data_IF_598169961111
#
_entry.id   IF_598169961111
#
_cell.length_a   1.000
_cell.length_b   1.000
_cell.length_c   1.000
_cell.angle_alpha   90.00
_cell.angle_beta   90.00
_cell.angle_gamma   90.00
#
_symmetry.space_group_name_H-M   'P 1'
#
loop_
_entity.id
_entity.type
_entity.pdbx_description
1 polymer ?
#
# COMPACT_ATOMS: atom_id res chain seq x y z
N UNK A 1 27.06 45.49 -16.87
CA UNK A 1 27.53 44.18 -17.20
C UNK A 1 27.17 43.20 -15.70
N UNK A 2 27.68 44.04 -14.38
CA UNK A 2 27.30 43.35 -13.12
C UNK A 2 25.96 42.69 -13.07
N UNK A 3 25.14 44.08 -12.66
CA UNK A 3 23.82 43.33 -12.49
C UNK A 3 23.32 42.46 -13.45
N UNK A 4 23.87 42.12 -14.41
CA UNK A 4 22.81 41.06 -15.31
C UNK A 4 23.73 40.03 -14.63
N UNK A 5 24.91 40.11 -14.56
CA UNK A 5 25.77 38.58 -14.51
C UNK A 5 25.27 37.95 -12.98
N UNK A 6 24.68 38.70 -12.08
CA UNK A 6 23.78 38.65 -10.46
C UNK A 6 22.57 37.86 -11.26
N UNK A 7 22.19 38.79 -11.59
CA UNK A 7 20.66 38.24 -11.74
C UNK A 7 20.73 36.84 -12.85
N UNK A 8 21.39 36.73 -13.68
CA UNK A 8 22.14 35.48 -14.14
C UNK A 8 22.04 34.26 -13.31
N UNK A 9 23.13 34.68 -12.45
CA UNK A 9 23.29 33.51 -11.27
C UNK A 9 22.44 33.44 -10.68
N UNK A 10 22.02 34.60 -10.06
CA UNK A 10 20.07 34.07 -8.91
C UNK A 10 19.24 33.16 -9.92
N UNK A 11 19.23 33.11 -11.25
CA UNK A 11 18.25 32.52 -12.25
C UNK A 11 18.23 31.09 -12.07
N UNK A 12 19.89 31.01 -12.05
CA UNK A 12 20.75 29.47 -12.67
C UNK A 12 20.72 28.89 -11.54
N UNK A 13 20.90 29.77 -9.48
CA UNK A 13 20.68 29.02 -8.84
C UNK A 13 19.62 28.48 -8.32
N UNK A 14 18.15 29.54 -8.78
CA UNK A 14 16.79 29.04 -8.47
C UNK A 14 16.71 28.41 -9.45
N UNK A 15 17.17 27.37 -10.61
CA UNK A 15 16.39 26.71 -11.62
C UNK A 15 17.25 25.69 -10.97
N UNK A 16 18.46 25.52 -10.23
CA UNK A 16 19.30 24.23 -9.69
C UNK A 16 18.66 23.88 -8.62
N UNK A 17 18.24 24.65 -7.84
CA UNK A 17 17.29 24.48 -6.73
C UNK A 17 16.28 23.80 -6.89
N UNK A 18 15.41 23.64 -7.89
CA UNK A 18 14.26 23.13 -8.39
C UNK A 18 14.36 22.03 -9.53
N UNK A 19 15.66 21.54 -9.92
CA UNK A 19 16.17 20.09 -11.08
C UNK A 19 16.04 19.09 -10.25
N UNK A 20 14.71 18.46 -10.02
CA UNK A 20 14.92 16.90 -9.40
C UNK A 20 16.25 16.02 -9.67
N UNK A 21 16.27 16.01 -11.18
CA UNK A 21 17.74 15.27 -11.80
C UNK A 21 19.28 15.89 -10.61
N UNK A 22 19.00 17.27 -10.99
CA UNK A 22 20.41 17.54 -9.93
C UNK A 22 20.27 17.21 -8.26
N UNK A 23 19.25 17.06 -7.49
CA UNK A 23 18.40 16.44 -6.46
C UNK A 23 19.24 15.08 -6.17
N UNK A 24 18.59 14.25 -6.69
CA UNK A 24 18.56 12.99 -7.05
C UNK A 24 19.83 12.13 -8.27
N UNK A 25 19.63 12.66 -9.53
CA UNK A 25 20.31 12.02 -10.23
C UNK A 25 21.58 12.26 -10.52
N UNK A 26 22.20 11.47 -9.68
CA UNK A 26 23.66 11.02 -9.11
C UNK A 26 24.49 10.04 -9.46
N UNK A 27 25.57 10.27 -11.05
CA UNK A 27 25.69 9.35 -11.67
C UNK A 27 26.80 9.07 -10.82
N UNK A 28 26.75 7.07 -11.18
CA UNK A 28 27.53 6.41 -10.60
C UNK A 28 27.13 5.94 -8.95
N UNK A 29 26.30 7.00 -8.15
CA UNK A 29 26.03 6.69 -7.22
C UNK A 29 24.70 5.52 -6.74
N UNK A 30 24.30 4.24 -6.06
CA UNK A 30 23.75 3.39 -6.52
C UNK A 30 23.88 2.69 -4.86
N UNK A 31 22.60 2.52 -4.48
CA UNK A 31 22.55 1.29 -3.09
C UNK A 31 22.06 1.92 -2.10
N UNK A 32 22.54 1.47 -0.80
CA UNK A 32 21.78 2.04 0.87
C UNK A 32 22.59 3.59 0.96
N UNK A 33 23.58 3.89 0.52
CA UNK A 33 24.40 4.74 0.44
C UNK A 33 23.27 6.58 0.07
N UNK A 34 22.94 6.21 -1.43
CA UNK A 34 22.85 6.81 -1.86
C UNK A 34 20.94 7.35 -1.64
N UNK A 35 20.45 6.06 -1.31
CA UNK A 35 19.07 6.50 -0.50
C UNK A 35 18.82 7.18 0.58
N UNK A 36 19.97 6.96 1.46
CA UNK A 36 19.94 7.64 2.89
C UNK A 36 20.09 9.30 2.20
N UNK A 37 20.86 9.70 1.20
CA UNK A 37 21.53 10.85 0.60
C UNK A 37 20.03 11.29 0.00
N UNK A 38 18.96 10.64 -0.82
CA UNK A 38 17.79 11.20 -0.66
C UNK A 38 16.75 11.59 0.46
N UNK A 39 16.95 10.44 1.18
CA UNK A 39 15.88 10.95 2.75
C UNK A 39 16.83 11.99 3.34
N UNK A 40 17.58 12.19 3.21
CA UNK A 40 18.29 13.68 4.19
C UNK A 40 18.01 14.73 3.25
N UNK A 41 18.02 14.91 1.45
CA UNK A 41 17.71 15.53 1.13
C UNK A 41 15.93 16.12 1.46
N UNK A 42 15.01 14.75 1.18
CA UNK A 42 13.79 15.18 1.61
C UNK A 42 13.47 15.48 2.64
N UNK A 43 13.72 15.10 3.61
CA UNK A 43 13.49 15.11 5.41
C UNK A 43 14.10 16.46 5.98
N UNK A 44 15.41 17.05 5.59
CA UNK A 44 15.91 18.02 6.31
C UNK A 44 15.96 19.61 4.98
N UNK A 45 16.23 18.94 3.59
CA UNK A 45 16.61 20.33 2.74
C UNK A 45 15.21 20.89 2.10
N UNK A 46 14.55 19.89 1.88
CA UNK A 46 13.06 20.03 0.53
C UNK A 46 12.23 19.78 1.27
N UNK A 47 12.31 19.26 2.38
CA UNK A 47 10.76 18.88 3.53
C UNK A 47 9.71 20.20 2.86
N UNK A 48 8.42 19.65 1.92
CA UNK A 48 6.91 20.69 2.06
C UNK A 48 7.58 20.90 0.76
N UNK A 49 8.75 21.41 0.18
CA UNK A 49 8.64 22.07 -1.22
C UNK A 49 7.95 21.45 -1.97
N UNK A 50 7.15 22.02 -2.99
CA UNK A 50 6.77 21.97 -4.26
C UNK A 50 7.03 21.95 -5.72
N UNK A 51 7.11 20.93 -5.99
CA UNK A 51 7.93 20.79 -7.82
C UNK A 51 6.84 20.77 -8.15
N UNK A 52 6.67 21.53 -9.52
CA UNK A 52 5.81 21.14 -10.86
C UNK A 52 6.58 20.03 -11.60
N UNK A 53 5.43 19.47 -11.86
CA UNK A 53 6.02 18.20 -12.79
C UNK A 53 5.09 18.43 -14.34
N UNK A 54 5.82 18.23 -15.74
CA UNK A 54 5.48 18.63 -16.94
C UNK A 54 4.42 17.74 -17.30
N UNK A 55 4.48 16.64 -17.00
CA UNK A 55 3.65 15.70 -17.14
C UNK A 55 3.03 15.04 -16.04
N UNK A 56 1.78 14.63 -15.59
CA UNK A 56 0.34 15.10 -16.59
C UNK A 56 0.01 16.75 -15.94
N UNK A 57 -0.02 16.92 -17.04
CA UNK A 57 -0.40 19.19 -17.16
C UNK A 57 -0.97 19.36 -15.47
N UNK A 58 -0.13 20.49 -14.58
CA UNK A 58 -0.80 20.63 -13.37
C UNK A 58 -0.68 20.08 -12.32
N UNK A 59 0.10 18.61 -12.34
CA UNK A 59 0.63 17.51 -11.52
C UNK A 59 1.67 18.52 -10.69
N UNK A 60 2.40 17.83 -8.96
CA UNK A 60 3.09 18.78 -8.58
C UNK A 60 3.03 17.30 -7.87
N UNK A 61 4.64 17.62 -7.36
CA UNK A 61 5.37 16.55 -6.13
C UNK A 61 5.14 17.48 -5.14
N UNK A 62 4.87 17.15 -3.97
CA UNK A 62 5.28 17.87 -2.61
C UNK A 62 5.96 16.89 -2.04
N UNK A 63 7.41 17.65 -1.64
CA UNK A 63 7.98 16.72 -1.24
C UNK A 63 8.27 15.95 0.25
N UNK A 64 8.37 15.16 0.88
CA UNK A 64 7.88 14.98 2.20
C UNK A 64 8.60 12.88 2.39
N UNK A 65 9.39 12.79 3.57
CA UNK A 65 9.27 11.71 3.79
C UNK A 65 8.31 10.54 4.04
N UNK A 66 8.33 9.48 4.51
CA UNK A 66 7.11 8.64 4.99
C UNK A 66 6.21 9.39 5.83
N UNK A 67 7.32 9.81 7.23
CA UNK A 67 5.98 10.27 8.08
C UNK A 67 4.75 11.41 7.25
N UNK A 68 5.11 11.95 6.25
CA UNK A 68 4.27 12.98 5.48
C UNK A 68 3.40 12.71 4.55
N UNK A 69 3.16 11.21 4.61
CA UNK A 69 1.86 10.61 3.72
C UNK A 69 0.55 9.69 4.81
N UNK A 70 0.05 9.22 3.92
CA UNK A 70 -0.90 8.63 4.49
C UNK A 70 -0.78 7.47 5.32
N UNK A 71 0.62 7.12 5.47
CA UNK A 71 0.90 5.36 5.55
C UNK A 71 2.31 5.99 6.79
N UNK A 72 2.04 6.53 7.40
CA UNK A 72 3.06 7.11 8.16
C UNK A 72 3.02 6.67 9.86
N UNK A 73 1.87 5.89 9.43
CA UNK A 73 1.66 4.77 11.08
C UNK A 73 1.93 3.43 10.67
N UNK A 74 2.11 2.89 9.47
CA UNK A 74 2.91 1.98 8.43
C UNK A 74 3.52 1.38 7.27
N UNK A 75 4.77 1.79 8.42
CA UNK A 75 6.04 1.71 7.96
C UNK A 75 6.34 0.09 7.02
N UNK A 76 5.88 -0.69 7.39
CA UNK A 76 5.41 -1.81 7.18
C UNK A 76 5.21 -1.93 6.27
N UNK A 77 4.05 -1.60 5.72
CA UNK A 77 3.37 -1.58 4.44
C UNK A 77 4.04 -1.18 3.30
N UNK A 78 4.92 -0.11 3.72
CA UNK A 78 5.82 0.95 2.48
C UNK A 78 7.40 -0.11 1.81
N UNK A 79 7.99 -0.73 3.46
CA UNK A 79 8.90 -1.65 2.78
C UNK A 79 8.55 -2.51 2.19
N UNK A 80 7.29 -3.24 2.14
CA UNK A 80 6.16 -4.51 1.48
C UNK A 80 6.92 -3.49 0.07
N UNK A 81 6.59 -2.60 -0.35
CA UNK A 81 6.39 -2.19 -1.68
C UNK A 81 7.66 -2.77 -2.49
N UNK A 82 8.70 -2.81 -2.12
CA UNK A 82 9.75 -3.13 -2.89
C UNK A 82 10.55 -4.58 -2.21
N UNK A 83 9.55 -5.41 -1.75
CA UNK A 83 9.79 -6.96 -1.37
C UNK A 83 8.66 -7.72 -2.46
N UNK A 84 6.73 -7.19 -2.06
CA UNK A 84 6.36 -8.12 -2.74
C UNK A 84 6.08 -7.78 -4.56
N UNK A 85 6.22 -6.40 -4.75
CA UNK A 85 5.27 -5.72 -5.59
C UNK A 85 6.50 -6.61 -7.42
N UNK A 86 7.85 -6.03 -6.58
CA UNK A 86 8.88 -6.42 -7.61
C UNK A 86 9.20 -7.67 -7.83
N UNK A 87 9.53 -8.02 -8.99
CA UNK A 87 10.03 -9.36 -8.99
C UNK A 87 11.47 -9.48 -8.26
N UNK A 88 11.83 -8.79 -7.98
CA UNK A 88 13.55 -8.65 -7.52
C UNK A 88 13.29 -7.38 -6.10
N UNK A 89 13.77 -8.10 -4.97
CA UNK A 89 14.12 -7.71 -3.92
C UNK A 89 14.64 -6.23 -3.42
N UNK A 90 14.09 -5.14 -3.96
CA UNK A 90 14.64 -3.57 -4.09
C UNK A 90 14.74 -2.92 -2.46
N UNK A 91 15.75 -1.78 -2.60
CA UNK A 91 15.14 -0.93 -1.26
C UNK A 91 15.18 0.37 -2.35
N UNK A 92 13.67 0.88 -1.54
CA UNK A 92 12.79 2.20 -1.83
C UNK A 92 12.93 3.35 -0.96
N UNK A 93 13.00 4.61 -1.27
CA UNK A 93 12.95 5.46 0.13
C UNK A 93 11.57 6.73 -1.00
N UNK A 94 11.25 6.69 0.02
CA UNK A 94 9.94 8.17 -0.43
C UNK A 94 10.08 9.21 -0.77
N UNK A 95 10.01 9.78 -1.22
CA UNK A 95 9.98 11.09 -2.02
C UNK A 95 9.30 12.12 -1.62
N UNK A 96 8.09 11.84 -1.83
CA UNK A 96 6.95 12.94 -1.54
C UNK A 96 5.53 11.85 -2.26
N UNK A 97 4.49 13.16 -1.71
CA UNK A 97 3.12 12.57 -2.82
C UNK A 97 3.16 13.37 -3.71
N UNK A 98 2.45 13.04 -5.36
CA UNK A 98 2.08 13.55 -6.68
C UNK A 98 0.76 13.45 -6.03
N UNK A 99 0.49 15.68 -6.39
CA UNK A 99 -0.85 15.76 -6.69
C UNK A 99 -1.21 16.14 -8.21
N UNK A 100 -2.72 16.08 -8.34
CA UNK A 100 -2.65 16.75 -9.95
C UNK A 100 -3.02 15.51 -10.72
N UNK A 101 -2.57 14.34 -10.21
CA UNK A 101 -3.10 13.08 -11.20
C UNK A 101 -4.86 12.90 -11.36
N UNK A 102 -4.64 11.80 -12.05
CA UNK A 102 -5.88 11.02 -12.54
C UNK A 102 -5.92 9.42 -11.20
N UNK A 103 -5.50 9.57 -10.31
CA UNK A 103 -5.33 8.47 -9.44
C UNK A 103 -6.98 8.75 -8.58
N UNK A 104 -7.18 7.81 -8.11
CA UNK A 104 -8.54 7.42 -7.85
C UNK A 104 -8.34 7.81 -6.37
N UNK A 105 -7.93 7.43 -5.45
CA UNK A 105 -7.28 7.19 -4.06
C UNK A 105 -6.49 8.44 -3.26
N UNK A 106 -6.41 8.19 -1.94
CA UNK A 106 -6.32 9.31 -1.61
C UNK A 106 -4.68 10.44 -1.74
N UNK A 107 -3.53 9.11 -1.59
CA UNK A 107 -2.07 9.95 -2.63
C UNK A 107 -1.68 9.21 -3.15
N UNK A 108 -0.82 9.63 -4.16
CA UNK A 108 0.08 8.86 -5.10
C UNK A 108 1.42 8.98 -4.54
N UNK A 109 2.24 7.87 -3.96
CA UNK A 109 3.13 7.96 -3.25
C UNK A 109 4.37 8.09 -3.82
N UNK A 110 5.15 8.60 -4.24
CA UNK A 110 6.49 8.74 -5.35
C UNK A 110 7.45 8.36 -4.58
N UNK A 111 8.26 7.00 -5.27
CA UNK A 111 9.40 6.53 -4.32
C UNK A 111 10.90 6.74 -5.57
N UNK A 112 11.87 6.75 -4.95
CA UNK A 112 12.99 6.58 -5.57
C UNK A 112 13.85 4.93 -4.92
N UNK A 113 14.18 4.12 -6.12
CA UNK A 113 14.76 3.00 -5.94
C UNK A 113 16.27 3.22 -5.46
N UNK A 114 17.36 1.81 -5.34
CA UNK A 114 18.55 2.54 -4.81
C UNK A 114 19.41 2.20 -6.41
N UNK A 115 18.64 2.09 -7.83
CA UNK A 115 19.17 1.87 -9.20
C UNK A 115 18.27 3.29 -9.80
N UNK A 116 18.25 4.24 -9.10
CA UNK A 116 16.93 5.57 -9.43
C UNK A 116 16.40 5.52 -10.09
N UNK A 117 15.60 4.55 -10.33
CA UNK A 117 14.31 4.30 -11.07
C UNK A 117 12.98 4.55 -10.00
N UNK A 118 12.04 5.70 -10.23
CA UNK A 118 10.83 6.08 -9.84
C UNK A 118 9.93 5.26 -9.87
N UNK A 119 9.19 4.75 -8.84
CA UNK A 119 7.92 3.95 -8.63
C UNK A 119 6.44 5.40 -8.00
N UNK A 120 5.62 5.03 -8.53
CA UNK A 120 4.61 6.08 -7.78
C UNK A 120 3.57 4.91 -7.30
N UNK A 121 2.96 4.48 -6.05
CA UNK A 121 2.03 3.39 -5.55
C UNK A 121 0.47 4.64 -5.66
N UNK A 122 -0.37 3.82 -5.98
CA UNK A 122 -1.27 4.34 -6.16
C UNK A 122 -2.65 4.25 -4.86
N UNK A 123 -2.02 3.24 -4.21
CA UNK A 123 -2.97 2.56 -2.81
C UNK A 123 -3.30 1.29 -3.34
N UNK A 124 -3.19 0.44 -4.85
CA UNK A 124 -3.41 -0.88 -5.08
C UNK A 124 -2.38 -1.04 -5.92
N UNK A 125 -1.85 -0.53 -6.58
CA UNK A 125 -0.73 -0.79 -7.55
C UNK A 125 0.18 -0.14 -7.41
N UNK A 126 1.71 -0.75 -8.15
CA UNK A 126 2.78 -0.05 -7.87
C UNK A 126 3.49 0.31 -9.59
N UNK A 127 3.58 1.05 -10.00
CA UNK A 127 3.48 1.95 -11.19
C UNK A 127 5.24 2.46 -11.40
N UNK A 128 5.56 2.03 -12.33
CA UNK A 128 6.97 2.40 -12.95
C UNK A 128 6.95 3.59 -13.48
N UNK A 129 7.11 4.54 -13.40
CA UNK A 129 6.65 6.28 -13.53
C UNK A 129 7.61 7.10 -14.28
N UNK A 130 9.07 6.76 -13.96
CA UNK A 130 10.09 7.24 -14.62
C UNK A 130 11.39 6.44 -14.42
N UNK A 131 12.25 6.16 -15.60
CA UNK A 131 13.49 5.47 -15.59
C UNK A 131 14.58 5.89 -14.66
N UNK A 132 14.66 7.31 -14.26
CA UNK A 132 15.37 7.83 -13.64
C UNK A 132 14.86 9.69 -12.88
N UNK A 133 15.53 9.94 -12.57
CA UNK A 133 15.40 11.54 -11.87
C UNK A 133 15.64 12.45 -12.75
N UNK A 134 16.26 12.06 -14.15
CA UNK A 134 16.70 13.10 -15.50
C UNK A 134 15.24 13.10 -16.49
N UNK A 135 14.70 12.00 -16.44
CA UNK A 135 13.09 11.31 -17.13
C UNK A 135 12.35 12.40 -16.42
N UNK A 136 12.18 12.42 -15.10
CA UNK A 136 11.30 13.08 -14.16
C UNK A 136 11.29 14.68 -14.20
N UNK A 137 12.33 15.26 -14.90
CA UNK A 137 12.68 16.76 -14.48
C UNK A 137 12.34 16.64 -16.55
N UNK A 138 13.05 15.76 -17.00
CA UNK A 138 12.50 15.96 -18.56
C UNK A 138 11.21 15.59 -19.15
N UNK A 139 10.67 14.74 -19.01
CA UNK A 139 9.10 14.41 -19.41
C UNK A 139 7.91 14.06 -17.99
N UNK A 140 8.51 14.76 -17.05
CA UNK A 140 7.08 14.79 -16.06
C UNK A 140 7.21 12.82 -15.38
N UNK A 141 5.87 12.48 -15.02
CA UNK A 141 5.72 11.19 -14.95
C UNK A 141 4.73 10.40 -15.88
N UNK A 142 4.88 9.42 -15.96
CA UNK A 142 3.71 8.27 -16.95
C UNK A 142 3.08 7.72 -15.85
N UNK A 143 1.92 8.16 -15.27
CA UNK A 143 0.90 7.62 -14.76
C UNK A 143 -0.15 7.18 -15.27
N UNK A 144 -1.02 6.19 -15.48
CA UNK A 144 -0.46 4.86 -15.21
C UNK A 144 1.02 4.88 -15.91
N UNK A 145 1.88 3.56 -14.97
CA UNK A 145 2.98 3.71 -15.38
C UNK A 145 3.18 2.79 -16.71
N UNK A 146 4.41 2.45 -17.61
CA UNK A 146 4.41 1.49 -18.53
C UNK A 146 4.32 0.19 -18.12
N UNK A 147 5.04 -0.43 -16.74
CA UNK A 147 5.07 -1.22 -16.34
C UNK A 147 3.82 -1.01 -14.66
N UNK A 148 3.24 -1.68 -14.01
CA UNK A 148 2.49 -1.82 -13.46
C UNK A 148 2.44 -3.41 -12.52
N UNK A 149 3.06 -3.36 -11.44
CA UNK A 149 2.86 -4.36 -10.64
C UNK A 149 1.86 -4.33 -9.06
N UNK A 150 1.48 -5.54 -9.22
CA UNK A 150 0.42 -5.73 -8.00
C UNK A 150 1.01 -6.55 -6.87
N UNK A 151 -0.09 -6.52 -5.36
CA UNK A 151 0.96 -7.11 -4.99
C UNK A 151 1.01 -8.78 -4.81
N UNK A 152 2.10 -9.27 -4.45
CA UNK A 152 2.74 -10.67 -4.95
C UNK A 152 3.03 -10.82 -6.05
N UNK A 153 3.07 -9.91 -7.28
CA UNK A 153 3.78 -10.30 -8.64
C UNK A 153 5.20 -10.68 -8.63
N UNK A 154 5.92 -10.21 -7.09
CA UNK A 154 6.78 -11.08 -7.18
C UNK A 154 7.40 -12.09 -6.57
N UNK A 155 5.87 -13.15 -7.01
CA UNK A 155 5.85 -14.90 -6.35
C UNK A 155 4.98 -15.50 -7.78
N UNK A 156 4.72 -14.40 -8.87
CA UNK A 156 3.56 -15.13 -9.44
C UNK A 156 4.64 -16.38 -10.56
N UNK A 157 5.88 -16.63 -10.14
CA UNK A 157 6.89 -17.23 -11.35
C UNK A 157 7.05 -18.98 -9.91
N UNK A 158 6.09 -18.58 -8.89
CA UNK A 158 6.66 -19.50 -8.11
C UNK A 158 6.06 -20.76 -7.85
N UNK A 159 6.66 -21.80 -8.37
CA UNK A 159 6.23 -23.70 -8.54
C UNK A 159 5.62 -24.26 -7.04
N UNK A 160 5.05 -24.86 -6.97
CA UNK A 160 4.62 -25.93 -6.42
C UNK A 160 5.82 -26.46 -5.15
N UNK A 161 7.01 -26.94 -5.68
CA UNK A 161 8.13 -27.28 -5.22
C UNK A 161 8.76 -26.20 -4.88
N UNK A 162 9.15 -24.60 -4.67
CA UNK A 162 9.89 -23.68 -4.34
C UNK A 162 8.71 -23.26 -3.03
N UNK A 163 7.48 -23.59 -3.56
CA UNK A 163 6.54 -22.88 -2.15
C UNK A 163 6.82 -24.07 -0.82
N UNK A 164 6.87 -25.74 -0.90
CA UNK A 164 7.11 -26.21 -0.29
C UNK A 164 8.45 -26.43 0.25
N UNK A 165 9.34 -26.14 -0.55
CA UNK A 165 10.75 -25.76 0.14
C UNK A 165 10.45 -24.33 1.27
N UNK A 166 10.27 -23.22 0.95
CA UNK A 166 9.93 -21.98 1.86
C UNK A 166 9.10 -22.45 3.20
N UNK A 167 8.10 -23.58 2.74
CA UNK A 167 6.97 -24.37 3.79
C UNK A 167 8.00 -25.05 4.99
N UNK A 168 8.94 -25.92 4.25
CA UNK A 168 9.79 -26.56 4.97
C UNK A 168 10.85 -25.82 5.46
N UNK A 169 11.37 -24.53 5.42
CA UNK A 169 12.64 -24.03 5.33
C UNK A 169 12.40 -23.29 7.29
N UNK A 170 13.11 -22.75 7.77
CA UNK A 170 13.14 -22.57 9.17
C UNK A 170 11.97 -21.66 9.39
N UNK A 171 11.65 -20.40 8.40
CA UNK A 171 10.33 -19.47 8.81
C UNK A 171 9.14 -20.00 8.71
N UNK A 172 9.10 -21.00 7.43
CA UNK A 172 7.95 -22.21 7.70
C UNK A 172 7.73 -22.94 8.58
N UNK A 173 8.23 -23.43 9.17
CA UNK A 173 8.30 -24.23 10.13
C UNK A 173 7.75 -23.45 11.48
N UNK A 174 8.48 -22.55 11.87
CA UNK A 174 7.89 -21.34 12.68
C UNK A 174 6.98 -20.76 12.54
N UNK A 175 6.33 -20.60 11.33
CA UNK A 175 4.91 -20.08 11.03
C UNK A 175 3.99 -20.83 11.57
N UNK A 176 3.93 -22.05 10.90
CA UNK A 176 3.15 -23.35 11.24
C UNK A 176 3.15 -23.64 12.40
N UNK A 177 3.76 -23.71 13.17
CA UNK A 177 4.21 -24.18 14.41
C UNK A 177 3.26 -22.69 15.40
N UNK A 178 3.30 -21.44 14.83
CA UNK A 178 3.02 -20.25 15.74
C UNK A 178 1.09 -20.80 15.09
N UNK A 179 0.91 -20.67 14.19
CA UNK A 179 -0.43 -20.76 13.30
C UNK A 179 -1.29 -22.34 13.93
N UNK A 180 -0.71 -23.44 13.99
CA UNK A 180 -1.32 -24.47 15.12
C UNK A 180 -1.51 -24.50 16.34
N UNK A 181 -0.43 -23.74 17.19
CA UNK A 181 -0.90 -23.41 18.64
C UNK A 181 -2.12 -22.24 18.44
N UNK A 182 -1.62 -21.29 18.36
CA UNK A 182 -2.96 -20.03 17.56
C UNK A 182 -4.31 -20.18 17.03
N UNK A 183 -4.64 -21.71 16.88
CA UNK A 183 -5.51 -22.07 16.14
C UNK A 183 -6.29 -23.04 17.13
N UNK A 184 -5.26 -23.57 17.33
CA UNK A 184 -5.47 -24.78 18.58
C UNK A 184 -6.01 -23.91 19.94
N UNK A 185 -5.71 -22.95 19.73
CA UNK A 185 -5.69 -22.41 21.00
C UNK A 185 -7.50 -21.73 21.31
N UNK A 186 -7.21 -20.68 20.03
CA UNK A 186 -8.78 -20.04 19.89
C UNK A 186 -10.14 -20.53 18.98
N UNK A 187 -9.77 -21.61 18.35
CA UNK A 187 -10.72 -22.25 17.70
C UNK A 187 -11.90 -22.54 18.41
N UNK A 188 -11.79 -23.10 19.82
CA UNK A 188 -13.61 -23.75 20.71
C UNK A 188 -14.09 -22.19 20.41
N UNK A 189 -13.47 -21.27 20.88
CA UNK A 189 -14.26 -19.83 21.63
C UNK A 189 -14.29 -18.75 20.03
N UNK A 190 -13.73 -19.19 18.75
CA UNK A 190 -14.19 -18.89 17.77
C UNK A 190 -15.16 -19.44 17.14
N UNK A 191 -15.27 -20.71 17.12
CA UNK A 191 -16.12 -21.64 17.15
C UNK A 191 -17.89 -21.40 17.84
N UNK A 192 -17.72 -20.94 19.25
CA UNK A 192 -18.75 -20.69 20.12
C UNK A 192 -19.14 -19.29 19.28
N UNK A 193 -18.52 -18.21 19.31
CA UNK A 193 -18.92 -16.57 18.57
C UNK A 193 -19.83 -17.22 17.38
N UNK A 194 -19.34 -17.94 16.66
CA UNK A 194 -20.32 -18.34 15.48
C UNK A 194 -21.62 -19.28 15.74
N UNK A 195 -22.21 -19.04 16.82
CA UNK A 195 -23.35 -19.62 17.62
C UNK A 195 -24.81 -18.89 17.48
N UNK A 196 -24.20 -17.46 16.87
CA UNK A 196 -25.44 -16.70 16.79
C UNK A 196 -25.92 -16.72 15.27
N UNK A 197 -26.74 -17.16 15.11
CA UNK A 197 -27.71 -17.94 13.44
C UNK A 197 -28.26 -16.40 12.75
N UNK A 198 -27.98 -16.75 11.82
CA UNK A 198 -29.33 -16.13 10.52
C UNK A 198 -29.89 -17.08 9.71
N UNK A 199 -30.84 -17.44 9.51
CA UNK A 199 -31.22 -18.19 8.73
C UNK A 199 -31.37 -18.06 7.09
N UNK A 200 -30.82 -18.27 6.11
CA UNK A 200 -31.42 -18.27 4.99
C UNK A 200 -32.07 -19.60 4.31
N UNK A 201 -33.04 -19.24 3.64
CA UNK A 201 -34.31 -20.37 2.75
C UNK A 201 -34.10 -21.58 3.72
N UNK A 202 -34.55 -21.27 4.76
CA UNK A 202 -34.62 -22.76 6.02
C UNK A 202 -32.93 -23.52 6.17
N UNK A 203 -32.12 -22.78 6.21
CA UNK A 203 -30.68 -23.31 6.17
C UNK A 203 -30.40 -22.13 7.05
N UNK A 204 -29.57 -22.43 8.10
CA UNK A 204 -28.79 -21.79 9.13
C UNK A 204 -27.55 -21.37 8.29
N UNK A 205 -26.67 -20.32 7.90
CA UNK A 205 -25.83 -19.79 7.77
C UNK A 205 -25.24 -18.59 8.85
N UNK A 206 -23.90 -19.10 8.77
CA UNK A 206 -23.51 -17.89 9.91
C UNK A 206 -22.27 -17.34 9.24
N UNK A 207 -21.56 -17.51 8.51
CA UNK A 207 -20.92 -16.57 7.66
C UNK A 207 -20.66 -17.37 5.95
N UNK A 208 -20.12 -16.76 5.05
CA UNK A 208 -19.11 -17.13 3.78
C UNK A 208 -17.73 -16.43 4.13
N UNK A 209 -17.14 -17.29 3.85
CA UNK A 209 -15.39 -17.49 3.74
C UNK A 209 -14.86 -17.75 2.44
N UNK A 210 -14.41 -16.83 1.26
CA UNK A 210 -13.82 -16.96 0.28
C UNK A 210 -12.76 -16.30 0.06
N UNK A 211 -11.20 -17.21 0.17
CA UNK A 211 -10.39 -16.45 0.53
C UNK A 211 -10.00 -15.33 1.87
N UNK A 212 -9.84 -14.12 1.25
CA UNK A 212 -9.60 -12.96 2.57
C UNK A 212 -11.13 -12.40 2.42
N UNK A 213 -12.25 -12.63 1.72
CA UNK A 213 -13.43 -12.13 1.45
C UNK A 213 -13.81 -12.84 2.79
N UNK A 214 -14.58 -12.33 3.57
CA UNK A 214 -16.12 -12.65 4.69
C UNK A 214 -17.10 -12.06 4.64
N UNK A 215 -18.13 -12.68 4.78
CA UNK A 215 -19.39 -12.54 5.11
C UNK A 215 -20.39 -12.45 6.02
N UNK A 216 -20.62 -11.49 7.36
CA UNK A 216 -21.61 -11.97 8.30
C UNK A 216 -22.64 -11.76 8.09
N UNK A 217 -23.23 -12.65 8.44
CA UNK A 217 -24.81 -12.75 8.41
C UNK A 217 -25.51 -12.36 9.69
N UNK A 218 -26.86 -11.64 10.14
CA UNK A 218 -26.72 -11.51 11.43
C UNK A 218 -28.66 -11.09 11.49
N UNK A 219 -29.57 -11.31 11.66
CA UNK A 219 -31.11 -10.88 11.47
C UNK A 219 -31.58 -9.79 12.46
N UNK A 220 -30.38 -9.55 13.13
CA UNK A 220 -29.98 -8.11 13.84
C UNK A 220 -29.15 -7.12 14.11
N UNK A 221 -29.16 -5.98 13.78
CA UNK A 221 -27.91 -5.18 13.80
C UNK A 221 -27.04 -5.12 15.24
N UNK A 222 -27.14 -5.41 15.78
CA UNK A 222 -26.87 -5.74 17.38
C UNK A 222 -26.08 -7.06 17.01
N UNK A 223 -26.26 -7.94 16.72
CA UNK A 223 -26.13 -9.35 16.54
C UNK A 223 -25.09 -8.88 15.70
N UNK A 224 -25.15 -8.51 14.56
CA UNK A 224 -23.96 -7.52 13.65
C UNK A 224 -22.67 -7.01 13.89
N UNK A 225 -22.67 -6.26 14.98
CA UNK A 225 -22.05 -5.53 16.08
C UNK A 225 -21.45 -6.61 16.35
N UNK A 226 -21.92 -7.39 16.88
CA UNK A 226 -21.11 -8.53 18.25
C UNK A 226 -20.32 -9.22 17.24
N UNK A 227 -20.84 -9.52 16.12
CA UNK A 227 -19.73 -10.40 15.14
C UNK A 227 -18.58 -9.92 14.56
N UNK A 228 -18.85 -8.48 14.64
CA UNK A 228 -17.96 -7.06 14.22
C UNK A 228 -17.06 -7.38 14.88
N UNK A 229 -17.40 -7.02 16.22
CA UNK A 229 -16.25 -6.56 17.55
C UNK A 229 -15.56 -7.82 17.63
N UNK A 230 -16.24 -9.09 17.62
CA UNK A 230 -15.39 -10.59 17.17
C UNK A 230 -14.31 -10.82 16.82
N UNK A 231 -14.93 -10.35 15.34
CA UNK A 231 -13.61 -10.86 13.97
C UNK A 231 -12.52 -9.18 14.55
N UNK A 232 -12.57 -8.05 14.33
CA UNK A 232 -12.13 -7.24 14.78
C UNK A 232 -11.04 -7.75 16.12
N UNK A 233 -11.85 -8.34 17.16
CA UNK A 233 -10.79 -8.82 18.45
C UNK A 233 -10.03 -9.85 17.93
N UNK A 234 -10.46 -10.76 17.26
CA UNK A 234 -9.72 -11.72 16.16
C UNK A 234 -8.31 -10.79 15.52
N UNK A 235 -9.18 -10.01 14.09
CA UNK A 235 -8.15 -9.57 13.84
C UNK A 235 -6.69 -9.02 14.20
N UNK A 236 -7.17 -8.34 15.13
CA UNK A 236 -6.04 -7.47 16.01
C UNK A 236 -5.18 -9.04 17.18
N UNK A 237 -5.94 -9.39 17.31
CA UNK A 237 -5.07 -10.86 18.02
C UNK A 237 -3.79 -11.67 16.74
N UNK A 238 -4.37 -11.29 15.48
CA UNK A 238 -3.85 -12.14 14.86
C UNK A 238 -2.77 -11.58 13.64
N UNK A 239 -2.84 -10.40 14.12
CA UNK A 239 -2.03 -8.80 13.33
C UNK A 239 -2.44 -8.48 11.76
N UNK A 240 -3.57 -9.11 11.82
CA UNK A 240 -4.93 -8.51 10.60
C UNK A 240 -5.02 -7.34 10.77
N UNK A 241 -5.08 -6.92 9.54
CA UNK A 241 -5.85 -5.44 9.42
C UNK A 241 -7.35 -5.69 8.74
N UNK A 242 -8.24 -5.35 9.57
CA UNK A 242 -9.38 -5.26 8.51
C UNK A 242 -9.63 -4.05 7.85
N UNK A 243 -9.82 -4.06 6.13
CA UNK A 243 -9.69 -2.76 5.60
C UNK A 243 -11.01 -1.91 6.10
N UNK A 244 -11.13 -1.08 6.53
CA UNK A 244 -12.51 -0.50 6.91
C UNK A 244 -12.86 0.04 5.86
N UNK A 245 -12.30 0.08 4.42
CA UNK A 245 -12.45 1.71 3.47
C UNK A 245 -13.45 0.66 2.71
N UNK A 246 -13.34 -0.78 2.47
CA UNK A 246 -14.03 -1.52 1.74
C UNK A 246 -15.14 -2.86 2.79
N UNK A 247 -14.72 -2.37 4.01
CA UNK A 247 -15.74 -3.01 4.36
C UNK A 247 -17.35 -2.14 4.63
N UNK A 248 -18.52 -3.31 3.88
CA UNK A 248 -19.80 -2.72 3.98
C UNK A 248 -20.40 -2.98 4.49
N UNK A 249 -21.35 -2.28 5.38
CA UNK A 249 -22.78 -3.33 5.87
C UNK A 249 -23.91 -2.74 4.79
N UNK A 250 -24.62 -4.18 4.53
CA UNK A 250 -25.65 -4.26 3.84
C UNK A 250 -27.16 -4.70 4.13
N UNK A 251 -28.52 -4.32 4.41
CA UNK A 251 -29.67 -4.75 4.64
C UNK A 251 -30.37 -5.71 3.46
N UNK A 252 -31.02 -6.86 3.37
CA UNK A 252 -31.12 -7.44 2.75
C UNK A 252 -32.85 -7.84 3.50
N UNK A 253 -33.58 -8.15 2.58
CA UNK A 253 -35.47 -8.08 2.84
C UNK A 253 -35.37 -9.28 2.08
N UNK A 254 -36.03 -10.32 2.45
CA UNK A 254 -36.70 -11.21 1.67
C UNK A 254 -38.03 -11.13 1.38
N UNK A 255 -38.43 -10.63 -0.13
CA UNK A 255 -40.12 -11.20 -0.07
C UNK A 255 -40.74 -12.11 -0.23
N UNK A 256 -40.57 -13.14 0.41
CA UNK A 256 -40.90 -14.61 0.80
C UNK A 256 -40.93 -14.83 2.11
N UNK A 257 -40.72 -14.38 2.98
CA UNK A 257 -40.23 -14.55 4.57
C UNK A 257 -40.66 -13.87 5.17
N UNK A 258 -40.96 -12.24 5.01
CA UNK A 258 -40.63 -11.22 5.77
C UNK A 258 -39.58 -10.68 6.85
N UNK A 259 -38.20 -11.68 6.21
CA UNK A 259 -37.43 -11.38 7.13
C UNK A 259 -36.47 -10.62 6.88
N UNK A 260 -35.88 -9.30 7.81
CA UNK A 260 -35.00 -8.63 7.65
C UNK A 260 -33.26 -9.45 8.08
N UNK A 261 -32.25 -9.42 7.10
CA UNK A 261 -30.95 -9.91 7.51
C UNK A 261 -30.09 -8.41 7.42
N UNK A 262 -28.88 -8.48 7.91
CA UNK A 262 -28.28 -7.26 8.22
C UNK A 262 -26.49 -7.97 7.91
N UNK A 263 -26.16 -7.83 6.72
CA UNK A 263 -24.76 -8.43 6.35
C UNK A 263 -23.94 -7.48 6.43
N UNK A 264 -22.25 -7.95 6.44
CA UNK A 264 -21.25 -7.21 6.15
C UNK A 264 -20.05 -8.27 5.71
N UNK A 265 -19.74 -7.11 4.23
CA UNK A 265 -18.67 -7.99 3.65
C UNK A 265 -17.65 -7.33 4.24
N UNK A 266 -16.23 -7.89 4.48
CA UNK A 266 -14.99 -7.70 4.51
C UNK A 266 -13.95 -7.87 3.09
N UNK A 267 -13.19 -7.60 3.12
CA UNK A 267 -12.36 -7.71 1.75
C UNK A 267 -10.79 -6.75 2.50
#
# INVERSE_FOLDING_TARGET
MAVCLVEQAIVELSLESKSLDLLFGKKGRKGPDYLKGVLDCVSKEKRNEIFGLKKPAGATLKMGPLEDTIYSEEPKVVNGWGKFYLPEIVRMQVVGVVEGTSCPWDQLVLMICEDQKLFAYDGEELHLVASSPRQLDEEGISYPGSKTYYEGEAFKDMTKVDWEEVRKGPTGMRLERVHHKLVTKKKAKFMEYLKVTAAIKDREVKCLLYNDDLVLLSPTEQGLQQQLDIVDQYCKNWALAVNMKKTNVMTSVSRHSNRRTVCSVFS
#
